data_IF_600760312723
#
_entry.id   IF_600760312723
#
_cell.length_a   1.000
_cell.length_b   1.000
_cell.length_c   1.000
_cell.angle_alpha   90.00
_cell.angle_beta   90.00
_cell.angle_gamma   90.00
#
_symmetry.space_group_name_H-M   'P 1'
#
loop_
_entity.id
_entity.type
_entity.pdbx_description
1 polymer ?
#
# COMPACT_ATOMS: atom_id res chain seq x y z
N UNK A 1 5.23 21.91 11.06
CA UNK A 1 4.11 21.21 12.51
C UNK A 1 4.97 21.79 13.64
N UNK A 2 4.27 22.36 14.38
CA UNK A 2 5.39 22.48 15.76
C UNK A 2 5.07 21.12 16.96
N UNK A 3 6.33 20.42 17.01
CA UNK A 3 5.73 19.81 17.95
C UNK A 3 6.44 20.32 19.18
N UNK A 4 4.86 20.46 19.92
CA UNK A 4 4.99 20.88 21.81
C UNK A 4 5.21 20.08 22.69
N UNK A 5 6.34 20.06 23.09
CA UNK A 5 6.78 19.26 24.14
C UNK A 5 6.28 19.92 25.61
N UNK A 6 5.25 19.04 26.26
CA UNK A 6 5.03 18.87 27.24
C UNK A 6 5.77 17.33 28.28
N UNK A 7 6.42 17.51 28.66
CA UNK A 7 6.95 16.89 29.91
C UNK A 7 5.99 16.73 30.70
N UNK A 8 5.71 15.57 30.99
CA UNK A 8 4.56 15.26 32.58
C UNK A 8 5.22 14.00 32.56
N UNK A 9 6.46 13.87 33.58
CA UNK A 9 7.01 13.05 33.91
C UNK A 9 5.72 12.57 35.25
N UNK A 10 5.13 11.33 35.31
CA UNK A 10 4.28 11.11 36.53
C UNK A 10 5.24 9.42 36.54
N UNK A 11 6.11 9.21 37.06
CA UNK A 11 6.36 7.68 37.48
C UNK A 11 5.68 7.04 38.62
N UNK A 12 4.70 6.58 38.45
CA UNK A 12 3.98 5.55 39.39
C UNK A 12 5.06 4.50 39.58
N UNK A 13 5.46 4.28 40.56
CA UNK A 13 6.60 3.51 41.09
C UNK A 13 5.43 2.66 42.01
N UNK A 14 5.15 1.21 41.51
CA UNK A 14 4.43 -0.05 42.25
C UNK A 14 5.39 -0.69 43.25
N UNK A 15 5.36 0.19 44.10
CA UNK A 15 6.45 -0.71 45.30
C UNK A 15 5.72 -2.12 46.32
N UNK A 16 5.95 -3.41 45.74
CA UNK A 16 5.25 -4.53 46.16
C UNK A 16 6.31 -5.07 47.11
N UNK A 17 6.19 -4.69 48.56
CA UNK A 17 6.94 -4.91 49.81
C UNK A 17 6.54 -6.97 49.59
N UNK A 18 7.55 -7.22 49.53
CA UNK A 18 8.00 -8.77 49.76
C UNK A 18 9.20 -8.96 50.22
N UNK A 19 9.57 -9.24 51.49
CA UNK A 19 10.61 -9.79 52.17
C UNK A 19 12.26 -9.33 51.45
N UNK A 20 12.86 -8.26 51.57
CA UNK A 20 14.15 -7.79 51.90
C UNK A 20 15.32 -8.26 50.99
N UNK A 21 14.29 -8.08 49.75
CA UNK A 21 15.70 -7.90 48.73
C UNK A 21 15.08 -6.57 47.25
N UNK A 22 15.63 -5.36 47.64
CA UNK A 22 15.12 -4.72 46.46
C UNK A 22 15.81 -4.92 45.21
N UNK A 23 14.85 -5.17 44.04
CA UNK A 23 15.29 -5.25 42.72
C UNK A 23 14.25 -4.26 42.16
N UNK A 24 14.97 -3.72 41.54
CA UNK A 24 14.85 -2.19 40.66
C UNK A 24 15.25 -2.80 39.52
N UNK A 25 13.64 -2.88 39.20
CA UNK A 25 13.23 -3.49 37.45
C UNK A 25 13.35 -2.25 36.88
N UNK A 26 14.36 -2.00 36.28
CA UNK A 26 14.51 -0.99 35.17
C UNK A 26 14.18 -1.35 33.86
N UNK A 27 12.53 -1.28 34.13
CA UNK A 27 11.69 -1.01 32.49
C UNK A 27 12.03 0.02 31.44
N UNK A 28 13.09 -0.64 30.81
CA UNK A 28 13.71 0.46 29.32
C UNK A 28 12.25 0.29 28.81
N UNK A 29 11.62 0.76 28.74
CA UNK A 29 10.42 1.80 27.64
C UNK A 29 11.71 1.84 26.30
N UNK A 30 11.10 0.83 25.78
CA UNK A 30 11.97 0.90 24.30
C UNK A 30 11.27 2.03 23.89
N UNK A 31 11.56 3.21 23.28
CA UNK A 31 11.10 4.09 22.49
C UNK A 31 9.87 3.68 21.41
N UNK A 32 8.87 3.66 21.43
CA UNK A 32 7.67 3.48 20.39
C UNK A 32 8.57 4.09 18.95
N UNK A 33 8.80 2.58 18.21
CA UNK A 33 9.41 2.95 16.88
C UNK A 33 8.58 3.74 16.03
N UNK A 34 8.51 5.30 15.97
CA UNK A 34 8.07 6.59 15.06
C UNK A 34 8.14 5.70 13.40
N UNK A 35 7.16 5.01 12.97
CA UNK A 35 7.66 4.44 11.48
C UNK A 35 6.97 6.13 10.78
N UNK A 36 7.77 6.31 10.38
CA UNK A 36 7.56 7.53 8.87
C UNK A 36 6.26 7.06 8.80
N UNK A 37 5.00 7.81 7.71
CA UNK A 37 3.90 7.02 7.56
C UNK A 37 3.88 8.09 6.37
N UNK A 38 2.53 7.45 5.39
CA UNK A 38 2.35 8.42 4.16
C UNK A 38 1.20 9.08 4.10
N UNK A 39 0.33 9.16 4.81
CA UNK A 39 -1.07 9.79 4.74
C UNK A 39 -1.16 10.36 6.47
N UNK A 40 -1.98 10.82 7.07
CA UNK A 40 -2.49 11.68 8.51
C UNK A 40 -3.51 10.22 8.87
N UNK A 41 -3.52 10.17 9.96
CA UNK A 41 -4.65 9.17 10.72
C UNK A 41 -6.30 9.46 10.74
N UNK A 42 -6.08 10.54 10.11
CA UNK A 42 -7.43 10.99 9.25
C UNK A 42 -7.97 10.44 7.98
N UNK A 43 -6.58 9.84 7.49
CA UNK A 43 -7.19 9.28 6.23
C UNK A 43 -7.63 7.23 6.68
N UNK A 44 -7.87 6.94 7.64
CA UNK A 44 -8.43 5.48 8.24
C UNK A 44 -7.07 4.51 8.24
N UNK A 45 -5.92 5.10 7.36
CA UNK A 45 -4.83 4.19 7.84
C UNK A 45 -3.80 4.36 9.01
N UNK A 46 -3.84 3.25 9.73
CA UNK A 46 -3.12 3.39 11.44
C UNK A 46 -1.65 3.22 10.94
N UNK A 47 -1.71 2.84 10.04
CA UNK A 47 0.14 1.54 10.16
C UNK A 47 0.30 0.41 11.19
N UNK A 48 -1.29 0.71 11.96
CA UNK A 48 -0.82 -0.73 13.36
C UNK A 48 -0.99 -1.96 12.73
N UNK A 49 -1.18 -1.89 11.40
CA UNK A 49 -1.66 -3.42 10.71
C UNK A 49 0.08 -3.93 9.76
N UNK A 50 0.71 -2.90 10.01
CA UNK A 50 1.76 -3.13 8.39
C UNK A 50 2.43 -4.31 9.23
N UNK A 51 2.79 -5.21 7.94
CA UNK A 51 3.23 -6.52 7.72
C UNK A 51 2.50 -7.56 8.74
N UNK A 52 1.02 -7.41 8.80
CA UNK A 52 -0.15 -8.30 9.04
C UNK A 52 -0.80 -8.80 8.02
N UNK A 53 -1.83 -10.12 7.97
CA UNK A 53 -2.15 -10.44 7.16
C UNK A 53 -3.54 -9.83 7.16
N UNK A 54 -4.14 -8.55 7.87
CA UNK A 54 -5.29 -7.97 8.20
C UNK A 54 -4.92 -6.74 6.88
N UNK A 55 -4.01 -6.20 6.61
CA UNK A 55 -3.60 -5.37 5.81
C UNK A 55 -3.67 -5.72 4.06
N UNK A 56 -3.38 -7.00 4.38
CA UNK A 56 -3.19 -7.81 2.49
C UNK A 56 -4.52 -7.92 2.12
N UNK A 57 -5.58 -8.38 3.24
CA UNK A 57 -6.68 -8.73 2.95
C UNK A 57 -7.75 -7.74 1.77
N UNK A 58 -7.74 -6.51 2.43
CA UNK A 58 -8.58 -5.72 1.59
C UNK A 58 -7.51 -5.80 -0.23
N UNK A 59 -6.27 -6.11 -0.47
CA UNK A 59 -5.53 -6.20 -1.72
C UNK A 59 -5.83 -7.50 -2.42
N UNK A 60 -6.16 -8.52 -1.87
CA UNK A 60 -6.02 -9.84 -2.13
C UNK A 60 -7.70 -9.87 -2.56
N UNK A 61 -8.86 -9.59 -2.25
CA UNK A 61 -9.88 -9.11 -2.53
C UNK A 61 -10.15 -8.35 -3.64
N UNK A 62 -9.16 -6.81 -3.80
CA UNK A 62 -9.11 -6.34 -5.26
C UNK A 62 -8.75 -6.77 -6.50
N UNK A 63 -7.37 -8.09 -5.81
CA UNK A 63 -7.08 -8.61 -7.25
C UNK A 63 -8.25 -9.77 -7.74
N UNK A 64 -8.67 -10.41 -6.30
CA UNK A 64 -10.18 -11.47 -7.27
C UNK A 64 -11.19 -10.52 -7.75
N UNK A 65 -11.70 -9.68 -7.20
CA UNK A 65 -12.72 -9.01 -8.36
C UNK A 65 -12.41 -8.42 -9.34
N UNK A 66 -11.11 -8.64 -9.63
CA UNK A 66 -10.64 -7.77 -11.07
C UNK A 66 -10.45 -9.22 -11.96
N UNK A 67 -10.26 -10.23 -11.56
CA UNK A 67 -9.74 -11.55 -12.06
C UNK A 67 -11.23 -11.95 -12.08
N UNK A 68 -12.16 -11.97 -11.10
CA UNK A 68 -13.57 -12.42 -11.50
C UNK A 68 -14.31 -11.53 -12.70
N UNK A 69 -14.23 -10.36 -12.80
CA UNK A 69 -14.84 -9.70 -14.03
C UNK A 69 -14.44 -9.99 -15.08
N UNK A 70 -12.52 -10.61 -15.12
CA UNK A 70 -12.02 -11.00 -16.39
C UNK A 70 -12.72 -12.32 -16.64
N UNK A 71 -13.27 -13.05 -15.81
CA UNK A 71 -13.83 -14.26 -16.06
C UNK A 71 -14.90 -14.30 -16.20
N UNK A 72 -15.38 -13.38 -15.82
CA UNK A 72 -17.28 -12.65 -16.44
C UNK A 72 -16.99 -12.61 -18.04
N UNK A 73 -15.98 -12.32 -18.83
CA UNK A 73 -16.32 -11.83 -19.97
C UNK A 73 -16.93 -12.98 -21.17
N UNK A 74 -17.40 -12.87 -21.91
CA UNK A 74 -18.10 -11.72 -22.79
C UNK A 74 -19.17 -10.95 -21.96
N UNK A 75 -19.77 -11.62 -20.72
CA UNK A 75 -20.84 -10.97 -19.90
C UNK A 75 -20.60 -9.67 -19.61
N UNK A 76 -20.84 -8.68 -20.23
CA UNK A 76 -20.18 -7.20 -20.09
C UNK A 76 -21.10 -6.70 -18.81
N UNK A 77 -22.05 -6.86 -18.63
CA UNK A 77 -23.18 -6.48 -17.48
C UNK A 77 -22.92 -7.12 -16.19
N UNK A 78 -22.68 -8.24 -16.08
CA UNK A 78 -21.74 -9.08 -14.82
C UNK A 78 -20.23 -8.82 -14.76
N UNK A 79 -19.58 -8.27 -15.57
CA UNK A 79 -18.29 -8.24 -15.56
C UNK A 79 -18.31 -6.65 -14.67
N UNK A 80 -19.28 -5.82 -15.31
CA UNK A 80 -19.56 -4.20 -14.63
C UNK A 80 -19.77 -4.36 -13.44
N UNK A 81 -20.90 -5.15 -13.25
CA UNK A 81 -21.50 -5.27 -11.72
C UNK A 81 -20.31 -6.03 -10.63
N UNK A 82 -19.18 -6.78 -11.32
CA UNK A 82 -18.01 -7.20 -10.17
C UNK A 82 -17.63 -6.14 -9.96
N UNK A 83 -16.76 -5.50 -11.22
CA UNK A 83 -15.94 -4.10 -11.24
C UNK A 83 -16.38 -3.01 -10.08
N UNK A 84 -17.80 -2.96 -10.32
CA UNK A 84 -18.52 -1.65 -8.88
C UNK A 84 -18.10 -2.00 -8.01
N UNK A 85 -17.40 -3.12 -7.31
CA UNK A 85 -17.19 -3.62 -5.93
C UNK A 85 -15.70 -2.97 -5.61
N UNK A 86 -15.03 -2.59 -6.54
CA UNK A 86 -13.38 -2.35 -6.44
C UNK A 86 -13.77 -0.57 -6.26
N UNK A 87 -12.60 -0.28 -5.58
CA UNK A 87 -13.47 1.56 -5.66
C UNK A 87 -12.84 2.37 -6.84
N UNK A 88 -14.05 3.24 -6.88
CA UNK A 88 -14.04 4.11 -8.61
C UNK A 88 -13.35 5.55 -8.44
N UNK A 89 -12.58 5.72 -7.54
CA UNK A 89 -11.90 6.79 -6.93
C UNK A 89 -10.66 6.22 -6.87
N UNK A 90 -9.22 6.88 -7.43
CA UNK A 90 -7.96 6.96 -7.39
C UNK A 90 -7.73 6.81 -5.83
N UNK A 91 -7.64 7.73 -5.13
CA UNK A 91 -7.43 8.18 -3.78
C UNK A 91 -8.15 6.69 -2.71
N UNK A 92 -9.49 6.30 -2.90
CA UNK A 92 -9.90 5.27 -2.62
C UNK A 92 -9.60 3.80 -2.54
N UNK A 93 -9.00 4.09 -3.65
CA UNK A 93 -8.52 2.57 -4.02
C UNK A 93 -7.25 2.54 -3.83
N UNK A 94 -6.16 3.62 -3.81
CA UNK A 94 -4.72 3.53 -3.44
C UNK A 94 -4.95 2.99 -1.91
N UNK A 95 -5.79 3.75 -1.16
CA UNK A 95 -5.49 4.14 0.47
C UNK A 95 -5.55 2.47 0.87
N UNK A 96 -6.30 1.77 -0.09
CA UNK A 96 -6.13 -0.17 0.43
C UNK A 96 -4.93 -0.44 0.79
N UNK A 97 -3.87 -0.02 0.20
CA UNK A 97 -2.50 -0.60 0.02
C UNK A 97 -1.78 0.08 1.11
N UNK A 98 -2.25 1.75 1.84
CA UNK A 98 -1.69 2.48 2.68
C UNK A 98 -1.42 2.03 4.20
N UNK A 99 -2.17 0.50 4.25
CA UNK A 99 -1.86 0.00 5.32
C UNK A 99 -0.64 -0.77 5.19
N UNK A 100 -0.62 -1.79 3.70
CA UNK A 100 0.74 -2.74 4.03
C UNK A 100 1.96 -2.07 3.38
N UNK A 101 1.42 -1.18 2.26
CA UNK A 101 2.96 0.03 1.66
C UNK A 101 3.68 0.12 2.97
N UNK A 102 5.14 -0.12 2.24
CA UNK A 102 6.39 0.78 3.01
C UNK A 102 6.18 2.21 2.94
N UNK A 103 6.33 3.50 3.96
CA UNK A 103 6.49 4.50 3.74
C UNK A 103 7.42 5.12 3.34
N UNK A 104 6.99 6.38 2.31
CA UNK A 104 7.86 7.14 1.69
C UNK A 104 8.78 7.66 2.26
N UNK A 105 10.12 7.25 2.13
CA UNK A 105 11.51 7.56 2.86
C UNK A 105 11.18 9.46 2.74
N UNK A 106 12.07 9.87 4.12
CA UNK A 106 12.10 11.56 4.07
C UNK A 106 12.88 11.45 2.71
N UNK A 107 14.18 10.69 2.52
CA UNK A 107 15.13 10.78 1.46
C UNK A 107 14.22 11.07 -0.16
N UNK A 108 13.56 9.85 0.17
CA UNK A 108 12.62 9.46 -1.62
C UNK A 108 11.59 10.37 -1.35
N UNK A 109 11.28 11.30 -0.74
CA UNK A 109 10.04 12.62 -0.94
C UNK A 109 10.98 13.73 -0.91
N UNK A 110 12.29 13.73 -0.71
CA UNK A 110 13.02 15.02 -0.98
C UNK A 110 13.64 14.92 -2.63
N UNK A 111 14.47 13.40 -2.92
CA UNK A 111 14.23 13.26 -4.61
C UNK A 111 12.82 13.74 -5.44
N UNK A 112 12.00 13.23 -5.10
CA UNK A 112 10.51 13.36 -5.93
C UNK A 112 10.41 15.04 -6.24
N UNK A 113 10.15 15.73 -4.81
CA UNK A 113 10.09 16.92 -4.87
C UNK A 113 11.08 18.08 -5.46
N UNK A 114 12.42 17.66 -5.50
CA UNK A 114 13.54 18.20 -5.84
C UNK A 114 14.14 17.51 -7.19
N UNK A 115 13.10 16.46 -8.03
CA UNK A 115 13.79 15.88 -9.25
C UNK A 115 14.13 17.16 -9.96
N UNK A 116 13.39 18.17 -10.49
CA UNK A 116 13.97 19.46 -11.34
C UNK A 116 15.04 19.99 -10.87
N UNK A 117 15.93 19.92 -9.83
CA UNK A 117 16.66 20.71 -9.38
C UNK A 117 18.04 19.64 -9.38
N UNK A 118 17.97 18.20 -9.53
CA UNK A 118 18.86 17.41 -9.08
C UNK A 118 19.65 16.67 -10.41
N UNK A 119 18.90 17.25 -11.46
CA UNK A 119 19.11 16.30 -12.94
C UNK A 119 20.69 17.84 -13.66
N UNK A 120 21.11 18.55 -13.01
CA UNK A 120 22.07 19.26 -13.44
C UNK A 120 23.27 19.72 -12.57
N UNK A 121 23.60 19.23 -11.05
CA UNK A 121 24.86 19.12 -10.60
C UNK A 121 25.28 17.77 -10.26
N UNK A 122 26.33 17.08 -11.17
CA UNK A 122 27.03 15.87 -10.34
C UNK A 122 27.87 16.97 -8.99
N UNK A 123 28.21 17.79 -9.16
CA UNK A 123 28.53 18.60 -8.05
C UNK A 123 28.11 18.76 -6.91
N UNK A 124 26.92 18.36 -6.55
CA UNK A 124 26.01 18.85 -4.97
C UNK A 124 26.01 17.96 -3.98
N UNK A 125 26.86 16.59 -4.53
CA UNK A 125 26.89 15.52 -3.17
C UNK A 125 28.49 16.19 -2.54
N UNK A 126 29.46 16.83 -3.28
CA UNK A 126 30.54 16.89 -2.74
C UNK A 126 31.76 15.76 -3.15
N UNK A 127 32.97 16.23 -3.12
CA UNK A 127 33.90 15.29 -3.59
C UNK A 127 34.21 14.37 -2.62
N UNK A 128 34.19 13.08 -2.59
CA UNK A 128 34.17 11.99 -1.31
C UNK A 128 32.67 11.47 -0.95
N UNK A 129 31.65 12.30 -1.31
CA UNK A 129 30.08 11.52 -0.45
C UNK A 129 29.62 10.73 -1.31
N UNK A 130 29.38 9.66 -1.17
CA UNK A 130 28.35 8.70 -1.80
C UNK A 130 26.95 9.36 -2.42
N UNK A 131 27.09 9.03 -3.39
CA UNK A 131 25.56 9.33 -4.12
C UNK A 131 24.37 9.27 -3.29
N UNK A 132 23.20 10.27 -3.31
CA UNK A 132 22.47 10.53 -2.62
C UNK A 132 21.66 8.83 -3.44
N UNK A 133 21.64 8.84 -4.32
CA UNK A 133 20.79 7.61 -5.12
C UNK A 133 21.27 6.30 -4.49
N UNK A 134 21.99 6.11 -3.75
CA UNK A 134 22.94 4.48 -3.80
C UNK A 134 22.08 3.82 -2.47
N UNK A 135 20.86 4.37 -2.35
CA UNK A 135 19.85 3.72 -1.28
C UNK A 135 18.74 4.01 -1.04
N UNK A 136 18.32 3.51 -2.45
CA UNK A 136 16.96 3.72 -2.77
C UNK A 136 16.05 2.30 -2.62
N UNK A 137 15.07 2.55 -1.89
CA UNK A 137 14.41 1.35 -1.50
C UNK A 137 13.50 0.53 -2.50
N UNK A 138 14.08 0.05 -3.43
CA UNK A 138 13.69 -0.82 -4.26
C UNK A 138 12.11 -1.74 -4.25
N UNK A 139 12.07 -2.42 -2.79
CA UNK A 139 10.81 -2.74 -2.62
C UNK A 139 9.42 -1.80 -2.42
N UNK A 140 9.88 -0.30 -2.18
CA UNK A 140 9.13 0.54 -2.36
C UNK A 140 8.56 1.32 -3.78
N UNK A 141 9.79 1.51 -4.21
CA UNK A 141 9.46 2.09 -5.37
C UNK A 141 8.85 0.87 -6.39
N UNK A 142 8.64 -0.94 -6.02
CA UNK A 142 8.07 -1.71 -6.76
C UNK A 142 6.31 -1.33 -6.37
N UNK A 143 6.20 -1.71 -5.24
CA UNK A 143 4.92 -1.12 -4.68
C UNK A 143 4.27 -0.12 -5.01
N UNK A 144 4.71 0.87 -5.33
CA UNK A 144 3.98 2.67 -5.78
C UNK A 144 4.33 2.10 -7.21
N UNK A 145 4.98 1.67 -8.05
CA UNK A 145 4.74 1.01 -9.28
C UNK A 145 3.60 0.68 -9.61
N UNK A 146 3.66 -0.80 -9.19
CA UNK A 146 2.63 -2.18 -9.45
C UNK A 146 1.23 -1.26 -8.89
N UNK A 147 1.68 -0.98 -7.73
CA UNK A 147 -0.09 0.15 -7.12
C UNK A 147 -0.45 0.81 -8.19
N UNK A 148 0.40 1.71 -8.98
CA UNK A 148 -0.37 2.65 -9.94
C UNK A 148 -0.72 2.14 -10.89
N UNK A 149 -0.03 0.92 -12.16
CA UNK A 149 -0.06 0.29 -13.10
C UNK A 149 -1.06 -0.29 -12.61
N UNK A 150 -1.92 -1.04 -11.63
CA UNK A 150 -3.08 -1.59 -11.11
C UNK A 150 -3.99 -0.77 -11.31
N UNK A 151 -3.67 0.82 -10.68
CA UNK A 151 -5.18 2.03 -11.21
C UNK A 151 -5.37 2.21 -12.24
N UNK A 152 -4.34 2.09 -13.11
CA UNK A 152 -4.19 2.58 -14.35
C UNK A 152 -4.97 1.54 -15.30
N UNK A 153 -4.76 0.43 -15.14
CA UNK A 153 -5.50 -0.65 -15.67
C UNK A 153 -6.52 -0.86 -15.67
N UNK A 154 -7.08 -0.88 -13.95
CA UNK A 154 -8.80 -0.76 -13.79
C UNK A 154 -9.47 0.37 -14.33
N UNK A 155 -8.29 1.43 -14.31
CA UNK A 155 -9.49 2.90 -14.79
C UNK A 155 -9.89 2.51 -16.34
N UNK A 156 -8.70 2.26 -17.02
CA UNK A 156 -9.21 2.30 -19.03
C UNK A 156 -10.00 0.67 -19.15
N UNK A 157 -10.04 -0.31 -17.96
CA UNK A 157 -10.76 -1.25 -18.35
C UNK A 157 -11.77 -0.95 -18.14
N UNK A 158 -12.70 0.33 -17.03
CA UNK A 158 -13.99 0.44 -16.76
C UNK A 158 -14.56 1.50 -18.16
N UNK A 159 -14.08 2.84 -18.56
CA UNK A 159 -13.86 3.45 -19.52
C UNK A 159 -14.20 2.24 -21.08
N UNK A 160 -13.08 1.45 -21.30
CA UNK A 160 -13.33 -0.04 -22.15
C UNK A 160 -14.75 -0.17 -22.15
N UNK A 161 -15.31 -0.76 -20.80
CA UNK A 161 -16.72 -1.30 -20.25
C UNK A 161 -17.11 -0.63 -20.97
N UNK A 162 -17.71 0.86 -20.42
CA UNK A 162 -18.87 1.49 -20.80
C UNK A 162 -18.43 2.18 -22.23
N UNK A 163 -17.82 1.92 -22.97
CA UNK A 163 -17.99 2.41 -24.39
C UNK A 163 -18.50 0.93 -25.22
N UNK A 164 -18.30 -0.21 -24.72
CA UNK A 164 -18.71 -1.63 -25.17
C UNK A 164 -20.38 -1.92 -24.67
N UNK A 165 -20.70 -1.39 -23.66
CA UNK A 165 -21.96 -1.57 -23.28
C UNK A 165 -22.97 -0.07 -24.26
N UNK A 166 -22.43 1.09 -24.54
CA UNK A 166 -23.04 1.64 -25.36
C UNK A 166 -22.80 2.15 -26.61
N UNK A 167 -21.87 0.76 -27.55
CA UNK A 167 -21.43 0.54 -28.76
C UNK A 167 -22.34 -0.98 -28.98
N UNK A 168 -22.31 -1.62 -28.31
CA UNK A 168 -23.29 -3.18 -28.37
C UNK A 168 -21.88 -4.05 -29.14
N UNK A 169 -20.67 -3.67 -28.99
CA UNK A 169 -19.74 -4.18 -30.09
C UNK A 169 -19.43 -5.28 -28.87
N UNK A 170 -19.38 -6.90 -29.34
CA UNK A 170 -19.08 -8.47 -28.82
C UNK A 170 -17.65 -8.29 -28.99
N UNK A 171 -16.54 -7.22 -29.50
CA UNK A 171 -15.06 -7.48 -29.11
C UNK A 171 -14.70 -7.28 -27.73
N UNK A 172 -14.30 -8.14 -26.75
CA UNK A 172 -13.86 -7.96 -25.46
C UNK A 172 -12.11 -7.90 -25.74
N UNK A 173 -11.17 -8.41 -26.44
CA UNK A 173 -10.42 -8.46 -26.48
C UNK A 173 -9.27 -7.68 -25.80
N UNK A 174 -9.48 -6.18 -26.27
CA UNK A 174 -8.80 -5.28 -25.50
C UNK A 174 -9.43 -4.57 -24.11
N UNK A 175 -10.56 -5.20 -23.46
CA UNK A 175 -11.03 -4.89 -22.24
C UNK A 175 -9.92 -6.13 -21.58
N UNK A 176 -9.95 -7.67 -22.16
CA UNK A 176 -9.71 -8.30 -21.51
C UNK A 176 -8.22 -8.29 -21.10
N UNK A 177 -7.61 -7.27 -22.02
CA UNK A 177 -5.54 -7.40 -21.95
C UNK A 177 -5.66 -6.20 -20.88
N UNK A 178 -6.77 -5.28 -20.79
CA UNK A 178 -6.49 -4.29 -19.51
C UNK A 178 -6.75 -4.63 -18.29
N UNK A 179 -7.88 -5.71 -18.31
CA UNK A 179 -8.09 -6.32 -17.10
C UNK A 179 -7.11 -7.45 -16.78
N UNK A 180 -6.50 -8.20 -17.57
CA UNK A 180 -5.74 -9.00 -17.42
C UNK A 180 -4.31 -8.31 -16.46
N UNK A 181 -3.61 -7.08 -17.52
CA UNK A 181 -2.81 -6.01 -17.12
C UNK A 181 -2.83 -5.60 -15.35
N UNK A 182 -4.25 -5.59 -15.24
CA UNK A 182 -4.41 -5.23 -13.55
C UNK A 182 -4.37 -6.18 -13.05
N UNK A 183 -4.59 -7.44 -13.29
CA UNK A 183 -4.50 -8.47 -12.38
C UNK A 183 -2.93 -8.85 -11.87
N UNK A 184 -2.39 -9.23 -13.30
CA UNK A 184 -0.38 -9.13 -13.35
C UNK A 184 0.29 -7.96 -12.23
N UNK A 185 -0.68 -6.43 -12.20
CA UNK A 185 0.13 -5.78 -11.39
C UNK A 185 -0.28 -5.68 -9.99
N UNK A 186 -1.28 -6.56 -9.92
CA UNK A 186 -1.70 -6.61 -8.55
C UNK A 186 -1.24 -7.81 -7.90
N UNK A 187 -0.76 -8.51 -9.03
CA UNK A 187 -0.38 -10.01 -8.34
C UNK A 187 1.71 -9.58 -8.28
N UNK A 188 2.18 -8.60 -9.07
CA UNK A 188 3.54 -8.33 -9.11
C UNK A 188 3.47 -7.73 -7.17
N UNK A 189 2.50 -6.62 -6.83
CA UNK A 189 2.75 -6.13 -5.88
C UNK A 189 2.28 -7.04 -4.58
N UNK A 190 1.37 -8.24 -4.63
CA UNK A 190 1.61 -8.89 -3.75
C UNK A 190 2.86 -9.98 -3.73
N UNK A 191 3.46 -10.09 -4.55
CA UNK A 191 4.79 -11.18 -4.69
C UNK A 191 5.78 -10.32 -3.69
N UNK A 192 5.41 -9.17 -3.30
CA UNK A 192 6.25 -8.53 -2.38
C UNK A 192 5.77 -8.64 -1.21
N UNK A 193 4.79 -9.16 -1.14
CA UNK A 193 4.55 -9.61 0.73
C UNK A 193 5.25 -10.81 0.79
N UNK A 194 5.40 -11.18 2.09
CA UNK A 194 5.52 -12.69 3.16
C UNK A 194 5.07 -13.85 2.53
N UNK A 195 5.50 -15.16 1.98
CA UNK A 195 4.86 -15.95 1.47
C UNK A 195 3.70 -16.19 2.22
N UNK A 196 4.21 -16.79 3.67
CA UNK A 196 3.12 -17.05 4.44
C UNK A 196 2.02 -15.97 4.84
N UNK A 197 2.29 -14.61 5.06
CA UNK A 197 1.35 -13.51 5.13
C UNK A 197 -0.29 -13.77 4.11
N UNK A 198 0.54 -13.68 2.31
CA UNK A 198 0.31 -14.04 1.12
C UNK A 198 -1.30 -15.22 1.31
N UNK A 199 -0.55 -15.99 1.45
CA UNK A 199 -1.37 -17.51 1.92
C UNK A 199 -2.44 -17.51 2.95
N UNK A 200 -2.10 -17.07 3.56
CA UNK A 200 -3.39 -16.36 4.71
C UNK A 200 -4.04 -15.22 4.53
N UNK A 201 -4.04 -14.34 3.69
CA UNK A 201 -4.86 -13.32 3.23
C UNK A 201 -5.35 -14.34 2.29
N UNK A 202 -4.99 -14.96 1.11
CA UNK A 202 -5.59 -15.44 0.44
C UNK A 202 -6.79 -16.54 0.51
N UNK A 203 -6.64 -16.79 2.00
CA UNK A 203 -7.78 -17.65 2.33
C UNK A 203 -9.00 -16.82 2.90
N UNK A 204 -8.15 -15.72 3.56
CA UNK A 204 -9.79 -14.82 4.05
C UNK A 204 -9.85 -13.93 2.86
N UNK A 205 -9.26 -14.10 1.83
CA UNK A 205 -9.35 -12.56 0.78
C UNK A 205 -10.25 -13.33 -0.03
N UNK A 206 -10.93 -14.60 -0.89
CA UNK A 206 -11.52 -15.10 -1.42
C UNK A 206 -13.08 -14.38 -1.66
N UNK A 207 -12.95 -13.91 -2.37
CA UNK A 207 -15.06 -13.37 -2.56
C UNK A 207 -15.38 -14.24 -3.08
N UNK A 208 -16.35 -15.08 -2.22
CA UNK A 208 -17.67 -15.43 -2.62
C UNK A 208 -18.48 -14.81 -3.35
N UNK A 209 -18.27 -14.34 -4.78
CA UNK A 209 -19.19 -13.85 -5.58
C UNK A 209 -20.46 -15.21 -5.76
N UNK A 210 -21.50 -14.38 -5.14
CA UNK A 210 -22.94 -15.70 -5.04
C UNK A 210 -24.11 -15.18 -6.48
#
# INVERSE_FOLDING_TARGET
MRCAVVSNLVASALAVNVGRRFVVAHGALLPARCLARNLPESTGATGASRGDVTALVPIVRLRSAVEASLGALPDLKEATKILETVPATERDFKRLFDEFSDAVSYKQRFLDSNAFLVYYTQGFDGPGRPSIEADLNERETRQYGSRNDAWIAVDDARAELQYLLTEGSGDTADLAAMLGAAVDALDDYLRLAPPALLAEAAKEGRVIIR
#
